data_IF_959856919402
#
_entry.id   IF_959856919402
#
_cell.length_a   1.000
_cell.length_b   1.000
_cell.length_c   1.000
_cell.angle_alpha   90.00
_cell.angle_beta   90.00
_cell.angle_gamma   90.00
#
_symmetry.space_group_name_H-M   'P 1'
#
loop_
_entity.id
_entity.type
_entity.pdbx_description
1 polymer ?
#
# COMPACT_ATOMS: atom_id res chain seq x y z
N UNK A 1 -3.92 13.76 9.19
CA UNK A 1 -3.76 12.65 8.04
C UNK A 1 -4.90 11.21 8.88
N UNK A 2 -6.10 10.73 8.48
CA UNK A 2 -6.23 9.82 8.60
C UNK A 2 -5.92 8.74 8.05
N UNK A 3 -5.97 7.65 8.54
CA UNK A 3 -5.14 6.56 7.96
C UNK A 3 -6.26 5.14 7.83
N UNK A 4 -6.16 5.08 6.38
CA UNK A 4 -6.64 3.89 5.87
C UNK A 4 -6.33 2.73 5.15
N UNK A 5 -6.19 1.92 5.81
CA UNK A 5 -5.51 0.27 5.50
C UNK A 5 -6.69 -0.44 4.76
N UNK A 6 -8.05 -0.48 4.72
CA UNK A 6 -8.59 -1.39 3.75
C UNK A 6 -9.84 -0.27 3.48
N UNK A 7 -9.99 -0.57 1.78
CA UNK A 7 -11.72 0.21 1.46
C UNK A 7 -12.29 -0.60 0.12
N UNK A 8 -13.40 -0.69 0.09
CA UNK A 8 -14.53 -1.05 -0.89
C UNK A 8 -14.27 0.13 -2.10
N UNK A 9 -14.13 -0.87 -3.35
CA UNK A 9 -14.09 0.43 -4.08
C UNK A 9 -15.18 -0.53 -5.29
N UNK A 10 -15.55 0.45 -6.62
CA UNK A 10 -16.25 -0.06 -7.19
C UNK A 10 -15.85 0.47 -8.58
N UNK A 11 -15.31 -0.48 -9.61
CA UNK A 11 -14.68 -0.45 -10.93
C UNK A 11 -15.72 -0.79 -12.08
N UNK A 12 -15.51 -0.17 -12.59
CA UNK A 12 -16.35 -0.29 -13.98
C UNK A 12 -15.52 -0.02 -15.12
N UNK A 13 -14.81 -0.95 -15.82
CA UNK A 13 -14.02 -0.92 -17.51
C UNK A 13 -14.78 0.01 -18.32
N UNK A 14 -14.15 0.68 -19.45
CA UNK A 14 -15.12 1.37 -20.94
C UNK A 14 -15.29 0.22 -21.72
N UNK A 15 -16.93 0.44 -21.73
CA UNK A 15 -17.36 -0.42 -22.79
C UNK A 15 -16.76 -0.54 -24.35
N UNK A 16 -16.86 -1.03 -25.26
CA UNK A 16 -16.36 -1.04 -26.25
C UNK A 16 -17.34 0.47 -27.73
N UNK A 17 -16.86 1.09 -28.56
CA UNK A 17 -17.91 1.64 -29.29
C UNK A 17 -18.05 0.84 -30.43
N UNK A 18 -19.70 0.85 -30.74
CA UNK A 18 -20.31 -0.02 -31.60
C UNK A 18 -19.78 0.13 -32.97
N UNK A 19 -19.69 0.04 -34.09
CA UNK A 19 -19.57 -0.53 -35.45
C UNK A 19 -19.97 -0.14 -36.14
N UNK A 20 -19.80 1.09 -37.06
CA UNK A 20 -20.95 1.23 -38.47
C UNK A 20 -21.18 0.70 -39.30
N UNK A 21 -22.93 1.10 -39.69
CA UNK A 21 -23.71 0.59 -40.73
C UNK A 21 -23.79 1.45 -41.64
N UNK A 22 -22.50 1.87 -41.81
CA UNK A 22 -22.51 3.37 -43.02
C UNK A 22 -22.50 2.78 -44.56
N UNK A 23 -22.37 2.91 -44.96
CA UNK A 23 -22.14 3.10 -46.76
C UNK A 23 -21.94 4.27 -47.67
N UNK A 24 -20.73 4.54 -48.45
CA UNK A 24 -20.39 5.09 -49.44
C UNK A 24 -21.21 5.99 -49.86
N UNK A 25 -21.08 7.39 -49.64
CA UNK A 25 -22.06 8.27 -50.42
C UNK A 25 -21.66 9.66 -50.83
N UNK A 26 -21.06 9.42 -52.42
CA UNK A 26 -20.20 10.75 -52.71
C UNK A 26 -20.80 10.83 -54.73
N UNK A 27 -20.63 12.26 -54.91
CA UNK A 27 -21.62 12.70 -56.35
C UNK A 27 -20.73 12.12 -57.21
N UNK A 28 -22.00 11.55 -58.00
CA UNK A 28 -22.14 10.17 -59.39
C UNK A 28 -21.49 9.32 -58.39
N UNK A 29 -22.07 8.51 -57.42
CA UNK A 29 -21.63 7.12 -56.96
C UNK A 29 -23.21 7.32 -56.20
N UNK A 30 -24.12 6.45 -56.96
CA UNK A 30 -25.61 6.28 -56.73
C UNK A 30 -25.51 5.04 -55.70
N UNK A 31 -24.93 3.70 -55.95
CA UNK A 31 -24.64 2.80 -55.08
C UNK A 31 -23.30 2.70 -54.47
N UNK A 32 -22.85 3.40 -53.98
CA UNK A 32 -21.42 3.18 -52.61
C UNK A 32 -21.33 2.00 -51.80
N UNK A 33 -20.70 1.33 -51.71
CA UNK A 33 -20.68 0.07 -51.18
C UNK A 33 -20.80 0.34 -49.52
N UNK A 34 -20.89 -1.11 -48.74
CA UNK A 34 -20.14 -0.30 -47.09
C UNK A 34 -18.96 -0.17 -47.15
N UNK A 35 -18.82 0.88 -46.26
CA UNK A 35 -18.28 2.11 -45.54
C UNK A 35 -17.58 2.29 -44.24
N UNK A 36 -18.69 1.45 -42.87
CA UNK A 36 -18.72 1.64 -41.96
C UNK A 36 -17.33 1.05 -41.25
N UNK A 37 -16.32 1.46 -40.54
CA UNK A 37 -15.64 1.37 -39.41
C UNK A 37 -15.84 0.75 -38.59
N UNK A 38 -15.04 -0.12 -37.79
CA UNK A 38 -14.97 -0.29 -36.50
C UNK A 38 -14.99 0.17 -35.20
N UNK A 39 -15.79 0.23 -34.09
CA UNK A 39 -15.86 0.78 -32.73
C UNK A 39 -14.18 0.74 -32.07
N UNK A 40 -13.76 1.60 -31.83
CA UNK A 40 -12.86 1.32 -30.56
C UNK A 40 -13.10 0.14 -29.46
N UNK A 41 -11.81 -0.03 -28.93
CA UNK A 41 -11.74 -0.95 -27.64
C UNK A 41 -12.25 0.31 -26.17
N UNK A 42 -13.05 -0.57 -25.45
CA UNK A 42 -12.72 0.50 -23.89
C UNK A 42 -11.70 0.77 -23.16
N UNK A 43 -11.47 1.02 -22.33
CA UNK A 43 -10.65 1.37 -21.64
C UNK A 43 -10.33 0.54 -20.22
N UNK A 44 -9.08 -0.03 -20.01
CA UNK A 44 -9.11 -0.69 -18.72
C UNK A 44 -8.56 -0.17 -17.87
N UNK A 45 -9.20 -1.15 -16.29
CA UNK A 45 -8.90 -0.36 -15.10
C UNK A 45 -7.79 -1.02 -14.64
N UNK A 46 -6.26 -0.77 -14.68
CA UNK A 46 -5.29 -1.50 -13.86
C UNK A 46 -4.84 -0.59 -12.49
N UNK A 47 -4.23 -1.24 -11.35
CA UNK A 47 -3.69 -1.02 -10.39
C UNK A 47 -2.47 -0.89 -10.83
N UNK A 48 -1.54 0.23 -10.00
CA UNK A 48 -0.37 -0.21 -10.08
C UNK A 48 0.63 0.47 -8.42
N UNK A 49 1.24 -0.06 -8.30
CA UNK A 49 2.07 0.45 -7.11
C UNK A 49 3.17 1.29 -7.24
N UNK A 50 2.91 1.82 -5.80
CA UNK A 50 3.77 3.33 -5.92
C UNK A 50 4.71 3.23 -4.58
N UNK A 51 5.61 3.63 -4.21
CA UNK A 51 6.67 3.63 -3.05
C UNK A 51 6.05 4.60 -2.04
N UNK A 52 5.47 6.04 -2.87
CA UNK A 52 5.76 7.22 -2.43
C UNK A 52 4.10 7.67 -1.60
N UNK A 53 3.21 6.23 -1.97
CA UNK A 53 2.00 6.25 -1.41
C UNK A 53 2.00 5.18 0.30
N UNK A 54 1.58 5.80 1.09
CA UNK A 54 1.30 5.46 2.70
C UNK A 54 -0.19 4.78 3.01
N UNK A 55 -1.22 5.39 2.44
CA UNK A 55 -2.24 4.92 2.78
C UNK A 55 -3.81 4.95 1.62
N UNK A 56 -4.38 4.42 1.68
CA UNK A 56 -5.81 3.89 0.99
C UNK A 56 -6.54 5.19 0.80
N UNK A 57 -6.23 5.85 1.72
CA UNK A 57 -7.12 7.31 2.55
C UNK A 57 -8.10 7.99 0.77
N UNK A 58 -6.98 8.04 -0.17
CA UNK A 58 -8.42 8.57 -1.64
C UNK A 58 -9.58 8.01 -2.09
N UNK A 59 -9.12 6.46 -1.62
CA UNK A 59 -10.56 5.67 -1.87
C UNK A 59 -11.51 5.42 -1.25
N UNK A 60 -11.23 6.50 0.16
CA UNK A 60 -12.21 6.45 0.79
C UNK A 60 -13.64 7.59 -0.05
N UNK A 61 -12.84 8.68 -0.48
CA UNK A 61 -13.47 9.61 -1.21
C UNK A 61 -14.23 9.19 -2.08
N UNK A 62 -13.49 8.61 -3.01
CA UNK A 62 -13.67 8.45 -4.33
C UNK A 62 -13.94 6.85 -4.37
N UNK A 63 -14.88 6.44 -4.08
CA UNK A 63 -15.14 4.49 -4.12
C UNK A 63 -15.55 4.11 -5.88
N UNK A 64 -15.52 5.24 -6.64
CA UNK A 64 -16.15 5.01 -7.82
C UNK A 64 -14.97 5.00 -8.96
N UNK A 65 -14.46 3.98 -9.80
CA UNK A 65 -13.97 4.14 -10.72
C UNK A 65 -13.80 3.43 -12.32
N UNK A 66 -14.21 4.89 -13.63
CA UNK A 66 -14.68 4.14 -14.76
C UNK A 66 -13.37 4.74 -15.68
N UNK A 67 -13.48 3.58 -16.23
CA UNK A 67 -12.00 4.05 -17.32
C UNK A 67 -13.39 4.49 -18.86
N UNK A 68 -13.03 4.44 -19.71
CA UNK A 68 -13.43 5.57 -21.08
C UNK A 68 -13.92 4.48 -21.59
N UNK A 69 -15.39 4.87 -22.32
CA UNK A 69 -15.51 3.94 -23.66
C UNK A 69 -15.03 4.37 -24.25
N UNK A 70 -14.88 3.30 -25.86
CA UNK A 70 -13.97 3.47 -26.84
C UNK A 70 -15.08 3.95 -27.32
N UNK A 71 -14.78 4.86 -29.02
CA UNK A 71 -15.75 5.18 -29.68
C UNK A 71 -16.26 4.80 -30.73
N UNK A 72 -17.06 5.09 -31.00
CA UNK A 72 -18.04 4.44 -32.41
C UNK A 72 -17.23 4.42 -33.87
N UNK A 73 -17.43 3.40 -34.41
CA UNK A 73 -16.74 3.56 -35.65
C UNK A 73 -17.48 4.69 -36.90
N UNK A 74 -17.29 4.87 -37.91
CA UNK A 74 -17.78 6.14 -38.75
C UNK A 74 -17.63 5.53 -40.18
N UNK A 75 -18.69 6.32 -40.50
CA UNK A 75 -18.53 6.20 -42.35
C UNK A 75 -16.67 6.18 -42.70
N UNK A 76 -16.53 6.23 -44.11
CA UNK A 76 -15.67 6.09 -44.92
C UNK A 76 -14.29 5.20 -44.03
N UNK A 77 -14.14 4.13 -43.49
CA UNK A 77 -14.18 3.35 -43.00
C UNK A 77 -13.13 3.58 -41.87
N UNK A 78 -13.35 4.53 -41.10
CA UNK A 78 -12.57 5.21 -39.59
C UNK A 78 -13.25 3.89 -38.70
N UNK A 79 -11.87 3.99 -37.87
CA UNK A 79 -12.24 3.31 -36.80
C UNK A 79 -12.40 4.12 -35.37
N UNK A 80 -13.12 3.85 -35.06
CA UNK A 80 -13.07 4.44 -33.25
C UNK A 80 -12.06 4.77 -32.93
N UNK A 81 -11.47 5.73 -31.69
CA UNK A 81 -10.83 5.69 -31.22
C UNK A 81 -10.76 4.77 -29.96
N UNK A 82 -9.75 4.20 -29.56
CA UNK A 82 -9.79 3.07 -28.53
C UNK A 82 -10.27 4.12 -27.31
N UNK A 83 -10.64 3.93 -26.06
CA UNK A 83 -10.81 4.27 -24.99
C UNK A 83 -9.52 4.46 -24.03
N UNK A 84 -9.14 5.93 -23.12
CA UNK A 84 -8.18 5.82 -22.47
C UNK A 84 -7.95 4.57 -21.29
N UNK A 85 -7.16 4.31 -20.88
CA UNK A 85 -6.78 3.22 -19.63
C UNK A 85 -7.23 4.09 -18.15
N UNK A 86 -7.52 3.49 -17.19
CA UNK A 86 -7.10 4.29 -15.76
C UNK A 86 -6.10 3.33 -14.67
N UNK A 87 -5.33 4.46 -15.14
CA UNK A 87 -4.75 3.87 -13.41
C UNK A 87 -4.83 4.16 -12.37
N UNK A 88 -4.88 3.67 -11.12
CA UNK A 88 -5.28 3.44 -9.79
C UNK A 88 -4.47 3.31 -8.84
N UNK A 89 -3.60 3.91 -8.66
CA UNK A 89 -2.30 3.66 -7.79
C UNK A 89 -2.68 3.39 -6.21
N UNK A 90 -1.61 2.49 -6.17
CA UNK A 90 -1.78 1.81 -4.64
C UNK A 90 -0.62 1.53 -3.54
N UNK A 91 -0.38 1.92 -2.91
CA UNK A 91 0.97 1.63 -2.20
C UNK A 91 1.37 0.32 -1.81
N UNK A 92 2.51 0.43 -2.09
CA UNK A 92 3.33 -1.46 -2.16
C UNK A 92 3.06 -1.86 -0.42
N UNK A 93 2.81 -3.18 -0.74
CA UNK A 93 2.13 -3.85 -0.42
C UNK A 93 0.42 -4.10 0.23
N UNK A 94 -0.40 -3.68 -1.03
CA UNK A 94 -1.45 -3.68 -0.94
C UNK A 94 -1.74 -4.86 -1.46
N UNK A 95 -3.00 -5.54 -0.84
CA UNK A 95 -3.76 -6.87 -1.77
C UNK A 95 -4.82 -6.35 -1.91
N UNK A 96 -5.19 -6.79 -3.52
CA UNK A 96 -6.39 -7.02 -3.77
C UNK A 96 -7.52 -8.26 -3.72
N UNK A 97 -8.53 -8.12 -3.39
CA UNK A 97 -9.46 -8.84 -2.70
C UNK A 97 -10.82 -9.08 -3.49
N UNK A 98 -11.48 -10.47 -3.96
CA UNK A 98 -12.92 -9.93 -4.28
C UNK A 98 -13.66 -9.29 -3.35
N UNK A 99 -15.27 -9.32 -3.96
CA UNK A 99 -16.19 -8.71 -3.08
C UNK A 99 -16.46 -9.73 -1.83
N UNK A 100 -16.24 -10.52 -1.83
CA UNK A 100 -16.04 -11.44 -0.27
C UNK A 100 -15.52 -11.09 0.64
N UNK A 101 -14.32 -10.42 0.26
CA UNK A 101 -13.39 -10.19 0.72
C UNK A 101 -12.43 -11.04 1.29
N UNK A 102 -12.31 -12.07 0.99
CA UNK A 102 -11.67 -13.59 1.34
C UNK A 102 -10.99 -13.63 0.25
N UNK A 103 -11.28 -14.02 -1.08
CA UNK A 103 -10.33 -14.54 -1.99
C UNK A 103 -9.43 -13.35 -2.56
N UNK A 104 -8.14 -13.83 -2.54
CA UNK A 104 -6.94 -13.22 -3.06
C UNK A 104 -6.94 -12.92 -4.50
N UNK A 105 -6.92 -12.04 -5.15
CA UNK A 105 -6.48 -11.21 -6.65
C UNK A 105 -4.99 -11.43 -6.92
N UNK A 106 -4.10 -10.03 -6.22
CA UNK A 106 -3.51 -9.92 -6.19
C UNK A 106 -2.73 -9.25 -4.81
N UNK A 107 -1.27 -9.40 -5.05
CA UNK A 107 -0.43 -8.95 -3.60
C UNK A 107 0.77 -7.93 -4.33
N UNK A 108 0.53 -6.89 -4.21
CA UNK A 108 1.40 -6.05 -4.58
C UNK A 108 2.85 -6.16 -3.97
N UNK A 109 3.74 -6.49 -4.48
CA UNK A 109 5.49 -6.99 -3.54
C UNK A 109 6.42 -6.38 -4.08
N UNK A 110 6.19 -5.58 -5.85
CA UNK A 110 7.36 -4.87 -6.44
C UNK A 110 6.60 -3.48 -6.76
N UNK A 111 7.90 -2.61 -6.90
CA UNK A 111 7.62 -1.25 -7.27
C UNK A 111 7.46 -1.02 -8.60
N UNK A 112 6.60 -0.38 -8.85
CA UNK A 112 5.25 -0.37 -10.48
C UNK A 112 5.24 -1.40 -10.78
N UNK A 113 4.82 -2.65 -10.18
CA UNK A 113 4.17 -3.37 -10.45
C UNK A 113 2.57 -3.24 -10.73
N UNK A 114 1.89 -3.98 -11.99
CA UNK A 114 0.80 -3.48 -12.46
C UNK A 114 0.16 -4.65 -12.83
N UNK A 115 -1.40 -4.24 -12.43
CA UNK A 115 -2.29 -5.65 -12.13
C UNK A 115 -3.93 -5.39 -13.27
N UNK A 116 -4.02 -5.71 -13.87
CA UNK A 116 -5.12 -4.85 -14.86
C UNK A 116 -6.44 -6.10 -14.00
N UNK A 117 -7.35 -4.78 -13.38
CA UNK A 117 -8.43 -5.88 -12.78
C UNK A 117 -9.72 -5.99 -13.46
N UNK A 118 -10.30 -4.84 -14.68
CA UNK A 118 -11.19 -5.03 -15.18
C UNK A 118 -10.51 -4.38 -16.59
N UNK A 119 -11.25 -5.33 -17.75
CA UNK A 119 -10.55 -5.48 -19.44
C UNK A 119 -11.84 -4.66 -19.70
N UNK A 120 -11.53 -3.60 -20.68
CA UNK A 120 -12.13 -3.09 -21.50
C UNK A 120 -13.02 -4.08 -22.49
N UNK A 121 -14.20 -3.61 -22.62
CA UNK A 121 -15.08 -3.94 -23.78
C UNK A 121 -14.64 -4.13 -25.05
N UNK A 122 -14.03 -4.89 -25.91
CA UNK A 122 -14.15 -4.96 -27.63
C UNK A 122 -14.61 -3.89 -28.56
N UNK A 123 -14.43 -3.05 -29.17
CA UNK A 123 -15.01 -2.58 -30.47
C UNK A 123 -15.99 -3.33 -31.20
N UNK A 124 -17.18 -2.85 -31.62
CA UNK A 124 -17.68 -3.33 -32.18
C UNK A 124 -17.22 -3.68 -33.55
N UNK A 125 -17.30 -4.60 -34.45
CA UNK A 125 -17.63 -4.81 -35.79
C UNK A 125 -18.28 -3.61 -36.83
N UNK A 126 -18.01 -3.14 -37.84
CA UNK A 126 -18.75 -2.32 -39.06
C UNK A 126 -19.24 -2.97 -39.95
N UNK A 127 -19.89 -2.77 -40.84
CA UNK A 127 -20.71 -3.17 -41.92
C UNK A 127 -19.23 -3.84 -42.60
N UNK A 128 -18.31 -3.46 -43.50
CA UNK A 128 -17.38 -3.58 -43.89
C UNK A 128 -16.85 -5.28 -43.69
N UNK A 129 -17.04 -5.53 -42.20
CA UNK A 129 -16.23 -6.44 -41.73
C UNK A 129 -17.51 -7.95 -42.31
N UNK A 130 -18.39 -7.50 -42.73
CA UNK A 130 -19.37 -8.43 -42.95
C UNK A 130 -19.66 -8.51 -44.34
N UNK A 131 -18.81 -8.02 -45.32
CA UNK A 131 -18.99 -8.05 -46.59
C UNK A 131 -18.17 -9.53 -47.09
N UNK A 132 -19.16 -10.23 -48.22
CA UNK A 132 -18.45 -11.47 -48.78
C UNK A 132 -19.21 -11.86 -50.42
N UNK A 133 -18.97 -12.15 -51.21
CA UNK A 133 -19.11 -12.94 -52.60
C UNK A 133 -20.91 -12.76 -52.69
N UNK A 134 -21.50 -13.52 -51.87
CA UNK A 134 -22.48 -13.21 -51.65
C UNK A 134 -23.69 -11.87 -50.94
N UNK A 135 -23.30 -11.07 -50.32
CA UNK A 135 -23.51 -10.35 -49.69
C UNK A 135 -22.74 -9.19 -49.74
N UNK A 136 -22.58 -8.00 -50.80
CA UNK A 136 -21.91 -7.41 -51.22
C UNK A 136 -22.07 -6.03 -50.87
N UNK A 137 -23.27 -6.04 -49.79
CA UNK A 137 -23.97 -4.60 -49.54
C UNK A 137 -24.94 -5.08 -47.66
N UNK A 138 -23.42 -5.39 -46.69
CA UNK A 138 -24.09 -5.83 -45.66
C UNK A 138 -24.74 -4.60 -44.84
N UNK A 139 -26.06 -4.74 -43.86
CA UNK A 139 -26.27 -3.64 -42.97
C UNK A 139 -25.92 -4.00 -41.51
N UNK A 140 -25.38 -5.38 -41.51
CA UNK A 140 -25.01 -6.15 -40.43
C UNK A 140 -23.73 -5.16 -39.67
N UNK A 141 -24.19 -4.50 -38.78
CA UNK A 141 -23.01 -4.51 -37.73
C UNK A 141 -23.13 -4.92 -36.11
N UNK A 142 -21.69 -4.94 -35.48
CA UNK A 142 -21.88 -5.49 -33.76
C UNK A 142 -21.50 -4.14 -33.28
N UNK A 143 -22.42 -4.51 -31.71
CA UNK A 143 -22.90 -3.25 -30.78
C UNK A 143 -21.32 -3.76 -30.20
N UNK A 144 -20.61 -2.46 -29.25
CA UNK A 144 -19.52 -2.71 -28.63
C UNK A 144 -19.65 -3.68 -27.49
N UNK A 145 -18.78 -4.35 -27.21
CA UNK A 145 -18.85 -5.37 -25.89
C UNK A 145 -18.62 -4.23 -24.71
N UNK A 146 -19.71 -5.33 -23.83
CA UNK A 146 -19.41 -4.34 -22.57
C UNK A 146 -18.29 -4.76 -21.87
N UNK A 147 -18.02 -3.35 -21.07
CA UNK A 147 -16.18 -3.77 -20.24
C UNK A 147 -16.83 -4.55 -18.89
N UNK A 148 -15.29 -5.10 -18.19
CA UNK A 148 -16.13 -5.70 -17.02
C UNK A 148 -16.19 -4.66 -16.31
N UNK A 149 -17.14 -5.21 -15.09
CA UNK A 149 -17.39 -4.32 -13.70
C UNK A 149 -17.51 -5.05 -12.51
N UNK A 150 -16.93 -5.20 -11.67
CA UNK A 150 -16.26 -5.39 -10.72
C UNK A 150 -16.61 -4.50 -8.99
N UNK A 151 -16.64 -5.61 -7.68
CA UNK A 151 -16.49 -5.01 -6.69
C UNK A 151 -15.10 -5.09 -6.37
N UNK A 152 -14.27 -4.77 -5.71
CA UNK A 152 -13.22 -5.15 -4.92
C UNK A 152 -12.67 -4.61 -3.53
N UNK A 153 -11.99 -4.87 -2.63
CA UNK A 153 -11.63 -4.82 -1.73
C UNK A 153 -10.29 -4.30 -1.75
N UNK A 154 -9.55 -3.45 -1.41
CA UNK A 154 -8.30 -2.98 -1.24
C UNK A 154 -7.99 -3.28 -0.13
N UNK A 155 -6.92 -3.89 0.60
CA UNK A 155 -6.72 -4.03 1.88
C UNK A 155 -4.06 -3.84 2.37
N UNK A 156 -3.87 -2.74 2.44
CA UNK A 156 -2.58 -2.35 3.04
C UNK A 156 -2.10 -3.25 3.91
N UNK A 157 -1.29 -4.20 3.61
CA UNK A 157 -0.47 -5.03 4.15
C UNK A 157 0.49 -4.52 4.96
N UNK A 158 0.78 -3.68 4.91
CA UNK A 158 1.79 -2.82 5.55
C UNK A 158 1.13 -2.02 6.45
N UNK A 159 1.44 -2.27 8.24
CA UNK A 159 0.62 -1.10 9.08
C UNK A 159 1.67 0.01 9.18
N UNK A 160 3.17 0.11 9.49
CA UNK A 160 4.09 0.82 9.65
C UNK A 160 5.15 1.09 8.97
N UNK A 161 5.80 1.97 8.50
CA UNK A 161 7.51 1.46 7.60
C UNK A 161 8.60 0.89 8.82
N UNK A 162 8.26 1.67 10.47
CA UNK A 162 8.96 1.06 11.34
C UNK A 162 7.99 0.75 12.38
N UNK A 163 8.52 -0.40 13.16
CA UNK A 163 7.66 -0.84 14.88
C UNK A 163 8.82 -0.69 15.69
N UNK A 164 8.20 0.62 16.72
CA UNK A 164 8.79 0.80 18.25
C UNK A 164 8.51 -0.17 18.92
N UNK A 165 9.47 -1.33 19.47
CA UNK A 165 9.38 -2.57 20.89
C UNK A 165 10.35 -1.72 21.32
N UNK A 166 10.09 -2.59 22.58
CA UNK A 166 10.59 -2.06 23.92
C UNK A 166 10.29 -2.61 25.33
N UNK A 167 10.88 -2.82 26.61
CA UNK A 167 10.06 -2.61 27.61
C UNK A 167 9.31 -1.56 28.14
N UNK A 168 8.07 -2.29 29.23
CA UNK A 168 7.28 -0.66 29.73
C UNK A 168 8.22 0.14 30.19
N UNK A 169 7.90 1.40 30.06
CA UNK A 169 8.67 2.43 30.45
C UNK A 169 9.55 3.00 30.08
N UNK A 170 10.08 1.93 29.02
CA UNK A 170 11.13 2.60 27.83
C UNK A 170 11.01 3.80 27.31
N UNK A 171 9.91 4.26 27.57
CA UNK A 171 9.81 5.53 26.58
C UNK A 171 9.27 5.62 25.25
N UNK A 172 8.58 4.58 24.94
CA UNK A 172 7.98 4.47 23.40
C UNK A 172 7.18 5.16 23.06
N UNK A 173 6.04 5.80 23.86
CA UNK A 173 5.13 7.03 23.32
C UNK A 173 5.72 7.99 23.85
N UNK A 174 6.21 8.37 24.50
CA UNK A 174 6.64 9.65 24.47
C UNK A 174 7.82 9.90 23.38
N UNK A 175 8.87 8.78 22.46
CA UNK A 175 9.57 8.77 21.44
C UNK A 175 8.63 9.30 20.65
N UNK A 176 7.56 8.33 20.21
CA UNK A 176 6.59 8.74 19.30
C UNK A 176 5.89 10.23 19.35
N UNK A 177 5.21 10.74 20.60
CA UNK A 177 4.95 12.08 20.75
C UNK A 177 6.12 12.81 19.99
N UNK A 178 7.64 13.01 20.37
CA UNK A 178 8.57 13.95 20.09
C UNK A 178 8.83 13.77 18.56
N UNK A 179 8.58 12.74 18.34
CA UNK A 179 9.11 12.59 16.75
C UNK A 179 8.22 12.96 15.60
N UNK A 180 6.86 13.06 15.84
CA UNK A 180 5.02 13.21 15.10
C UNK A 180 5.39 14.00 15.06
N UNK A 181 4.70 15.00 13.99
CA UNK A 181 4.71 16.24 13.59
C UNK A 181 3.20 17.11 13.95
N UNK A 182 2.47 15.67 14.61
CA UNK A 182 0.72 15.97 14.98
C UNK A 182 1.00 15.04 16.00
N UNK A 183 -0.07 14.97 16.56
CA UNK A 183 -0.23 14.01 18.20
C UNK A 183 -0.72 12.56 17.67
N UNK A 184 -0.05 11.52 18.10
CA UNK A 184 -0.05 10.71 17.69
C UNK A 184 -1.32 10.02 17.49
N UNK A 185 -1.84 9.22 16.71
CA UNK A 185 -3.92 8.77 16.85
C UNK A 185 -3.68 7.61 16.92
N UNK A 186 -4.56 6.81 17.57
CA UNK A 186 -4.80 5.74 17.88
C UNK A 186 -5.53 5.25 16.38
N UNK A 187 -5.06 4.40 16.44
CA UNK A 187 -6.11 3.85 14.72
C UNK A 187 -6.54 2.46 15.13
N UNK A 188 -8.23 2.77 14.62
CA UNK A 188 -9.04 1.48 15.07
C UNK A 188 -8.86 0.66 14.08
N UNK A 189 -8.00 -0.36 14.12
CA UNK A 189 -8.08 -1.77 12.85
C UNK A 189 -8.98 -2.62 13.83
N UNK A 190 -10.03 -3.31 12.78
CA UNK A 190 -10.95 -3.78 13.07
C UNK A 190 -10.50 -5.28 13.30
N UNK A 191 -8.95 -6.20 12.81
CA UNK A 191 -8.74 -7.11 13.36
C UNK A 191 -7.83 -7.37 14.74
N UNK A 192 -7.73 -5.81 15.38
CA UNK A 192 -6.89 -5.75 16.37
C UNK A 192 -7.87 -5.39 18.43
N UNK A 193 -7.87 -6.05 18.70
CA UNK A 193 -8.39 -6.06 19.95
C UNK A 193 -7.38 -4.65 21.19
N UNK A 194 -5.98 -4.23 20.88
CA UNK A 194 -5.41 -3.24 21.17
C UNK A 194 -5.23 -2.13 20.03
N UNK A 195 -5.44 -0.88 20.04
CA UNK A 195 -5.22 -0.15 19.06
C UNK A 195 -3.60 0.52 18.65
N UNK A 196 -2.91 0.32 17.66
CA UNK A 196 -1.20 0.82 17.99
C UNK A 196 -1.70 2.15 17.53
N UNK A 197 -0.26 2.97 18.38
CA UNK A 197 -0.62 4.54 18.17
C UNK A 197 0.49 4.89 16.84
N UNK A 198 0.04 5.20 15.93
CA UNK A 198 0.72 5.33 14.72
C UNK A 198 0.94 7.48 14.38
N UNK A 199 2.18 7.41 13.78
CA UNK A 199 2.59 8.77 14.51
C UNK A 199 3.27 8.44 12.88
N UNK A 200 3.00 9.86 12.08
CA UNK A 200 4.34 10.06 11.02
C UNK A 200 4.98 11.50 11.08
N UNK A 201 5.99 10.93 11.17
CA UNK A 201 7.43 11.45 10.91
C UNK A 201 7.89 12.08 9.29
N UNK A 202 8.30 13.21 9.56
CA UNK A 202 9.03 13.84 8.38
C UNK A 202 10.07 14.37 8.66
N UNK A 203 10.44 14.67 7.45
CA UNK A 203 11.97 14.61 7.23
C UNK A 203 12.82 14.75 6.08
N UNK A 204 13.27 16.16 5.48
CA UNK A 204 14.01 16.37 4.00
C UNK A 204 12.86 15.68 2.71
N UNK A 205 11.69 15.89 2.92
CA UNK A 205 10.41 15.96 2.37
C UNK A 205 10.11 14.28 2.21
N UNK A 206 10.48 13.77 2.97
CA UNK A 206 10.38 12.26 3.35
C UNK A 206 9.18 12.06 4.29
N UNK A 207 8.15 11.11 4.26
CA UNK A 207 7.72 10.64 5.06
C UNK A 207 7.62 9.09 5.81
N UNK A 208 7.90 8.97 6.61
CA UNK A 208 7.75 7.28 7.47
C UNK A 208 6.48 7.33 8.41
N UNK A 209 6.32 5.99 8.33
CA UNK A 209 4.88 5.58 9.56
C UNK A 209 6.02 4.95 10.33
N UNK A 210 5.58 5.76 11.72
CA UNK A 210 5.67 4.90 12.72
C UNK A 210 4.99 4.00 13.93
N UNK A 211 4.52 2.79 14.12
CA UNK A 211 3.91 2.45 14.86
C UNK A 211 4.29 2.08 16.59
N UNK A 212 3.71 3.09 17.43
CA UNK A 212 4.24 2.41 18.69
C UNK A 212 2.60 1.35 19.05
N UNK A 213 3.80 0.25 19.59
CA UNK A 213 3.30 -1.02 19.64
C UNK A 213 3.10 -1.53 21.09
N UNK A 214 2.06 -1.21 21.91
CA UNK A 214 2.03 -1.42 23.33
C UNK A 214 1.90 -2.67 23.39
N UNK A 215 2.29 -3.03 24.30
CA UNK A 215 1.74 -4.88 25.08
C UNK A 215 3.01 -5.93 24.89
N UNK A 216 4.18 -5.99 24.52
CA UNK A 216 5.06 -6.97 24.29
C UNK A 216 5.49 -7.67 25.82
N UNK A 217 5.63 -7.01 26.61
CA UNK A 217 5.86 -7.78 28.12
C UNK A 217 4.53 -8.04 28.90
N UNK A 218 3.60 -7.17 28.74
CA UNK A 218 2.42 -7.61 29.92
C UNK A 218 1.20 -8.52 29.57
N UNK A 219 2.14 -9.30 30.07
CA UNK A 219 0.51 -10.98 29.99
C UNK A 219 0.77 -11.83 29.14
N UNK A 220 1.74 -11.82 28.27
CA UNK A 220 1.83 -12.87 27.08
C UNK A 220 2.29 -14.29 27.34
N UNK A 221 2.43 -14.55 28.83
CA UNK A 221 2.49 -15.60 29.45
C UNK A 221 1.27 -16.45 29.92
N UNK A 222 0.08 -15.49 30.08
CA UNK A 222 -1.07 -15.71 30.57
C UNK A 222 -1.75 -16.41 29.18
N UNK A 223 -1.85 -16.74 28.40
CA UNK A 223 -2.65 -17.91 27.51
C UNK A 223 -3.81 -16.93 26.91
N UNK A 224 -3.99 -15.61 27.12
CA UNK A 224 -4.44 -14.87 26.68
C UNK A 224 -4.36 -14.13 24.92
N UNK A 225 -5.17 -14.89 23.96
CA UNK A 225 -4.64 -14.50 22.85
C UNK A 225 -4.23 -12.85 22.34
N UNK A 226 -4.19 -11.74 22.94
CA UNK A 226 -3.93 -10.83 23.00
C UNK A 226 -2.54 -10.60 22.32
N UNK A 227 -1.46 -11.14 23.19
CA UNK A 227 -0.18 -11.46 22.34
C UNK A 227 -0.02 -11.62 21.07
N UNK A 228 -0.60 -12.32 20.60
CA UNK A 228 -0.69 -13.02 19.36
C UNK A 228 -1.16 -12.26 17.66
N UNK A 229 -2.41 -11.31 18.29
CA UNK A 229 -2.99 -10.57 17.45
C UNK A 229 -1.89 -9.47 17.24
N UNK A 230 -1.33 -8.78 18.04
CA UNK A 230 -0.80 -8.06 18.49
C UNK A 230 0.99 -8.16 18.05
N UNK A 231 1.62 -8.88 17.67
CA UNK A 231 2.49 -9.75 17.11
C UNK A 231 2.34 -9.59 15.45
N UNK A 232 1.52 -9.79 15.05
CA UNK A 232 1.38 -9.90 13.41
C UNK A 232 1.30 -8.43 12.96
N UNK A 233 0.80 -7.17 13.96
CA UNK A 233 1.64 -5.70 13.30
C UNK A 233 2.92 -5.85 13.60
N UNK A 234 3.67 -6.08 13.89
CA UNK A 234 5.28 -5.94 14.10
C UNK A 234 5.37 -6.75 12.73
N UNK A 235 5.01 -7.89 12.33
CA UNK A 235 5.63 -8.47 11.02
C UNK A 235 4.89 -8.00 10.03
N UNK A 236 3.68 -6.56 9.85
CA UNK A 236 3.98 -5.72 8.94
C UNK A 236 4.68 -4.10 8.97
N UNK A 237 5.62 -4.51 10.07
CA UNK A 237 6.51 -3.21 9.93
C UNK A 237 7.69 -4.25 8.72
N UNK A 238 8.35 -2.41 8.57
CA UNK A 238 9.44 -3.11 7.29
C UNK A 238 10.65 -3.42 8.27
N UNK A 239 10.97 -2.59 9.45
CA UNK A 239 12.17 -2.67 10.05
C UNK A 239 11.68 -1.92 11.43
N UNK A 240 12.30 -2.89 12.87
CA UNK A 240 11.88 -2.63 14.29
C UNK A 240 12.74 -1.50 14.83
N UNK A 241 12.47 -0.68 15.65
CA UNK A 241 12.79 0.26 16.33
C UNK A 241 12.86 0.34 18.04
N UNK A 242 14.21 -0.96 18.24
CA UNK A 242 14.21 -1.17 20.12
C UNK A 242 14.52 -0.42 21.20
N UNK A 243 13.77 -0.01 21.58
CA UNK A 243 14.12 1.09 22.51
C UNK A 243 14.25 0.76 24.44
N UNK A 244 15.60 0.91 24.17
CA UNK A 244 16.15 -0.03 25.63
C UNK A 244 16.35 1.56 26.53
N UNK A 245 15.87 1.27 27.88
CA UNK A 245 15.76 2.60 29.46
C UNK A 245 17.46 1.97 29.56
N UNK A 246 18.19 3.40 29.52
CA UNK A 246 19.76 2.98 29.65
C UNK A 246 19.53 2.74 31.57
N UNK A 247 18.66 3.41 32.22
CA UNK A 247 18.62 3.28 33.61
C UNK A 247 18.61 1.96 34.13
N UNK A 248 18.13 0.41 33.32
CA UNK A 248 17.96 -0.38 33.80
C UNK A 248 19.16 -1.28 33.98
N UNK A 249 19.21 -2.12 35.38
CA UNK A 249 20.06 -2.60 35.85
C UNK A 249 20.38 -3.34 35.31
N UNK A 250 20.12 -4.59 34.75
CA UNK A 250 20.27 -5.32 33.40
C UNK A 250 20.02 -5.24 31.96
N UNK A 251 20.66 -4.31 31.15
CA UNK A 251 20.47 -4.20 30.14
C UNK A 251 20.27 -5.25 28.81
N UNK A 252 21.34 -6.30 29.11
CA UNK A 252 20.99 -7.20 28.26
C UNK A 252 19.89 -8.19 28.39
N UNK A 253 19.43 -8.75 29.69
CA UNK A 253 18.30 -9.45 30.58
C UNK A 253 16.86 -8.36 29.61
N UNK A 254 17.24 -7.07 29.30
CA UNK A 254 16.33 -6.21 29.25
C UNK A 254 15.74 -7.01 27.31
N UNK A 255 17.03 -6.65 26.93
CA UNK A 255 17.30 -6.74 25.30
C UNK A 255 16.63 -8.68 24.47
N UNK A 256 17.26 -9.56 25.85
CA UNK A 256 17.32 -10.76 25.39
C UNK A 256 15.56 -10.65 25.28
N UNK A 257 15.03 -10.41 26.90
CA UNK A 257 13.64 -10.81 27.03
C UNK A 257 12.42 -10.43 25.58
N UNK A 258 12.77 -9.27 25.49
CA UNK A 258 12.14 -8.53 24.32
C UNK A 258 12.50 -9.56 22.80
N UNK A 259 13.78 -9.70 22.37
CA UNK A 259 14.14 -10.98 21.25
C UNK A 259 13.36 -12.26 21.77
N UNK A 260 13.69 -12.81 22.52
CA UNK A 260 13.15 -14.32 23.15
C UNK A 260 11.28 -14.09 22.94
N UNK A 261 10.90 -13.20 23.29
CA UNK A 261 9.13 -12.90 23.10
C UNK A 261 8.95 -13.11 21.37
N UNK A 262 9.94 -12.07 20.94
CA UNK A 262 9.63 -12.10 19.44
C UNK A 262 10.04 -13.55 18.61
N UNK A 263 11.14 -14.14 19.44
CA UNK A 263 11.36 -15.90 18.37
C UNK A 263 10.34 -16.39 18.74
N UNK A 264 9.64 -16.08 19.96
CA UNK A 264 8.70 -17.21 20.87
C UNK A 264 7.30 -17.16 19.44
N UNK A 265 7.46 -16.14 18.90
CA UNK A 265 6.16 -15.67 18.22
C UNK A 265 6.46 -16.37 16.65
N UNK A 266 7.30 -15.76 15.74
CA UNK A 266 7.87 -16.17 14.50
C UNK A 266 9.42 -15.81 13.92
N UNK A 267 10.03 -16.69 13.21
CA UNK A 267 11.65 -16.56 13.43
C UNK A 267 11.37 -15.05 12.26
N UNK A 268 10.46 -14.59 11.41
CA UNK A 268 10.58 -13.91 10.47
C UNK A 268 10.93 -12.41 11.38
N UNK A 269 10.67 -12.22 12.30
CA UNK A 269 10.72 -10.96 13.04
C UNK A 269 11.75 -10.63 13.67
N UNK A 270 12.86 -11.74 13.50
CA UNK A 270 14.23 -11.88 14.33
C UNK A 270 14.96 -11.45 12.75
N UNK A 271 14.76 -11.66 11.54
CA UNK A 271 15.61 -11.31 10.18
C UNK A 271 14.98 -10.09 10.00
N UNK A 272 14.44 -9.01 10.58
CA UNK A 272 14.30 -7.78 10.45
C UNK A 272 15.00 -6.37 10.90
N UNK A 273 15.26 -6.00 9.94
CA UNK A 273 16.37 -5.20 10.30
C UNK A 273 16.06 -4.05 11.66
N UNK A 274 17.22 -4.33 12.74
CA UNK A 274 16.81 -3.51 13.78
C UNK A 274 18.21 -2.70 13.90
N UNK A 275 17.36 -1.53 14.59
CA UNK A 275 17.81 -0.08 14.96
C UNK A 275 17.49 -0.09 16.75
N UNK A 276 18.85 -0.12 17.48
CA UNK A 276 18.99 -0.34 19.06
C UNK A 276 19.00 1.37 19.23
N UNK A 277 18.12 1.90 19.98
CA UNK A 277 18.25 3.13 20.69
C UNK A 277 18.08 3.19 22.17
N UNK A 278 19.50 3.21 22.57
CA UNK A 278 19.18 3.32 24.48
C UNK A 278 18.64 4.94 24.73
N UNK A 279 17.83 4.87 25.37
CA UNK A 279 17.03 6.09 25.87
C UNK A 279 17.19 6.41 27.09
N UNK A 280 16.93 7.64 27.84
CA UNK A 280 16.87 8.27 28.55
C UNK A 280 18.37 8.69 29.30
N UNK A 281 19.44 9.03 28.26
CA UNK A 281 21.19 9.53 28.86
C UNK A 281 21.29 10.43 29.68
N UNK A 282 19.90 11.17 29.58
CA UNK A 282 19.91 12.65 30.38
C UNK A 282 20.23 11.78 32.02
N UNK A 283 20.03 10.62 32.55
CA UNK A 283 19.36 10.28 33.66
C UNK A 283 20.84 9.67 34.33
N UNK A 284 22.04 9.26 32.86
CA UNK A 284 23.50 8.68 33.61
C UNK A 284 24.36 9.55 33.22
N UNK A 285 25.59 9.45 33.38
CA UNK A 285 26.77 10.22 32.95
C UNK A 285 27.55 9.49 31.66
N UNK A 286 28.20 10.22 30.86
CA UNK A 286 28.53 10.21 29.85
C UNK A 286 29.59 8.74 30.02
N UNK A 287 30.40 8.35 31.06
CA UNK A 287 31.10 7.64 30.75
C UNK A 287 30.81 6.50 30.54
N UNK A 288 29.43 6.26 31.80
CA UNK A 288 28.94 4.76 31.68
C UNK A 288 27.81 4.80 30.31
N UNK A 289 27.50 5.48 29.49
CA UNK A 289 26.79 6.02 28.22
C UNK A 289 28.20 4.92 27.39
N UNK A 290 29.40 5.49 27.05
CA UNK A 290 30.69 4.84 26.43
C UNK A 290 30.48 3.36 26.70
N UNK A 291 31.02 3.01 28.24
CA UNK A 291 30.60 1.61 28.62
C UNK A 291 29.25 0.59 27.94
N UNK A 292 28.63 1.51 28.14
CA UNK A 292 27.06 0.49 28.20
C UNK A 292 27.29 0.21 25.32
N UNK A 293 27.49 1.58 25.54
CA UNK A 293 27.68 1.39 23.72
C UNK A 293 28.70 0.62 23.65
N UNK A 294 30.03 0.41 24.22
CA UNK A 294 30.90 -0.67 23.73
C UNK A 294 30.58 -2.10 23.80
N UNK A 295 30.06 -2.19 25.06
CA UNK A 295 29.28 -3.44 25.80
C UNK A 295 28.35 -4.12 24.52
N UNK A 296 27.62 -3.40 23.69
CA UNK A 296 26.36 -3.89 23.41
C UNK A 296 26.95 -4.03 21.74
N UNK A 297 28.04 -3.06 21.72
CA UNK A 297 28.55 -3.22 20.70
C UNK A 297 29.42 -4.46 19.37
N UNK A 298 30.19 -5.23 20.79
CA UNK A 298 31.01 -6.67 21.27
C UNK A 298 30.32 -7.93 20.92
N UNK A 299 28.76 -7.34 21.17
CA UNK A 299 28.35 -8.38 20.91
C UNK A 299 27.01 -8.62 19.74
N UNK A 300 26.75 -7.80 19.08
CA UNK A 300 25.41 -7.71 18.45
C UNK A 300 26.06 -7.09 16.97
N UNK A 301 25.42 -7.73 15.41
CA UNK A 301 25.68 -7.42 14.48
C UNK A 301 24.91 -6.10 14.06
N UNK A 302 24.05 -5.29 15.08
CA UNK A 302 22.64 -3.96 14.75
C UNK A 302 23.91 -2.82 15.63
N UNK A 303 22.60 -1.97 14.93
CA UNK A 303 23.60 -0.88 14.85
C UNK A 303 22.80 -0.10 16.29
N UNK A 304 23.65 1.04 17.20
CA UNK A 304 23.29 1.11 18.08
C UNK A 304 23.34 3.09 18.39
N UNK A 305 22.28 2.93 18.85
CA UNK A 305 21.89 4.84 18.82
C UNK A 305 21.72 5.04 19.88
N UNK A 306 22.00 6.54 20.92
CA UNK A 306 21.72 7.03 21.69
C UNK A 306 20.65 8.24 21.77
N UNK A 307 19.79 8.39 22.49
CA UNK A 307 19.07 9.35 22.95
C UNK A 307 18.53 10.00 23.98
N UNK A 308 17.70 11.20 24.22
CA UNK A 308 17.15 11.81 24.90
C UNK A 308 15.84 12.09 24.56
N UNK A 309 14.57 12.09 24.93
CA UNK A 309 13.55 12.70 24.48
C UNK A 309 13.50 14.56 25.07
N UNK A 310 13.93 14.61 25.26
CA UNK A 310 14.21 16.08 26.28
C UNK A 310 14.78 16.97 24.88
N UNK A 311 15.65 16.08 24.23
CA UNK A 311 17.06 17.45 23.26
C UNK A 311 16.16 17.13 22.12
N UNK A 312 15.96 18.02 21.34
CA UNK A 312 15.71 18.11 19.65
C UNK A 312 16.24 17.33 18.56
N UNK A 313 17.97 17.91 19.03
CA UNK A 313 18.99 17.51 18.09
C UNK A 313 18.92 16.04 18.50
N UNK A 314 19.22 15.63 19.40
CA UNK A 314 18.65 13.58 19.59
C UNK A 314 17.25 13.28 18.85
N UNK A 315 16.53 14.03 19.09
CA UNK A 315 15.45 13.48 18.07
C UNK A 315 15.47 13.78 16.57
N UNK A 316 16.54 14.55 16.36
CA UNK A 316 16.45 15.00 14.93
C UNK A 316 17.39 13.84 14.29
N UNK A 317 18.32 13.50 15.13
CA UNK A 317 19.56 12.44 14.37
C UNK A 317 18.79 10.88 14.16
N UNK A 318 17.89 10.86 15.18
CA UNK A 318 16.99 9.60 15.15
C UNK A 318 16.38 9.39 13.85
N UNK A 319 15.46 10.83 13.62
CA UNK A 319 14.55 10.75 12.88
C UNK A 319 15.34 10.85 11.09
N UNK A 320 16.76 11.45 11.16
CA UNK A 320 17.09 10.80 10.01
C UNK A 320 17.72 9.43 9.52
N UNK A 321 18.04 8.87 10.58
CA UNK A 321 18.93 7.84 11.03
C UNK A 321 17.16 6.53 10.22
N UNK A 322 16.11 6.93 11.06
CA UNK A 322 14.97 6.06 10.94
C UNK A 322 14.59 6.09 8.98
N UNK A 323 14.69 7.60 8.41
CA UNK A 323 14.46 7.41 7.00
C UNK A 323 15.93 6.08 6.21
N UNK A 324 17.38 6.67 6.48
CA UNK A 324 17.77 5.48 5.96
C UNK A 324 17.70 4.07 5.91
N UNK A 325 17.04 3.94 7.44
CA UNK A 325 16.52 1.97 7.69
C UNK A 325 15.11 2.23 6.65
N UNK A 326 14.85 3.05 5.59
CA UNK A 326 13.25 2.48 5.54
C UNK A 326 13.57 2.50 3.71
N UNK A 327 14.69 3.29 3.07
CA UNK A 327 14.58 3.68 1.64
C UNK A 327 16.01 2.56 1.79
#
# INVERSE_FOLDING_TARGET
MKFLDQVKIYIKAGNGGDGSPSFRREKYVEYGGPDGGDGGKGGSIILKAEENLNTLIDYRYQQHHKAQRGENGAGQNRTGKGGDDSFLKVPLGTQVFEEDNKTLLFDFNKRGEEFVVAIGGKGGLGNTRFKSSTNRAPRKFTKGGIGEEFTIWLQLKTIADIGIIGLPNAGKSSLLAAITNANPKIANYRFTTLNPNLGVASYDDKEITIADIPGLVEGAHEGVGLGIQFLKHIERCKSLLHLIDITNLDLNESYEQVKNELKSYSSKLIDKKELIVLNKIDLVDEDTVKDVIDYFSKGKSCEIMTMTTLEKDSISKIKAKLLSYVS
#
